data_IF_108262261441
#
_entry.id   IF_108262261441
#
_cell.length_a   1.000
_cell.length_b   1.000
_cell.length_c   1.000
_cell.angle_alpha   90.00
_cell.angle_beta   90.00
_cell.angle_gamma   90.00
#
_symmetry.space_group_name_H-M   'P 1'
#
loop_
_entity.id
_entity.type
_entity.pdbx_description
1 polymer ?
#
# COMPACT_ATOMS: atom_id res chain seq x y z
N UNK A 1 -6.17 -18.24 1.68
CA UNK A 1 -4.75 -17.28 1.94
C UNK A 1 -4.46 -18.64 0.60
N UNK A 2 -3.55 -17.97 -0.46
CA UNK A 2 -3.40 -18.02 -1.93
C UNK A 2 -1.29 -18.64 -1.50
N UNK A 3 -1.30 -17.25 -1.19
CA UNK A 3 0.56 -17.03 -1.36
C UNK A 3 0.68 -17.05 0.36
N UNK A 4 1.92 -17.43 0.41
CA UNK A 4 2.71 -17.27 2.32
C UNK A 4 4.24 -17.64 1.39
N UNK A 5 4.94 -16.38 1.56
CA UNK A 5 6.53 -16.48 1.31
C UNK A 5 7.26 -15.35 3.17
N UNK A 6 8.06 -16.37 3.56
CA UNK A 6 8.90 -15.99 4.48
C UNK A 6 10.06 -16.03 3.96
N UNK A 7 11.27 -15.17 3.89
CA UNK A 7 12.92 -14.74 3.68
C UNK A 7 13.07 -14.13 5.01
N UNK A 8 13.75 -14.76 5.80
CA UNK A 8 15.06 -14.55 6.87
C UNK A 8 16.47 -14.32 5.77
N UNK A 9 16.64 -12.60 6.10
CA UNK A 9 17.41 -11.87 5.00
C UNK A 9 18.94 -11.39 6.50
N UNK A 10 19.01 -12.01 7.55
CA UNK A 10 19.70 -11.83 8.51
C UNK A 10 18.95 -10.83 9.09
N UNK A 11 19.48 -9.77 10.03
CA UNK A 11 19.33 -8.59 11.32
C UNK A 11 18.85 -7.41 10.51
N UNK A 12 17.50 -6.84 11.31
CA UNK A 12 17.40 -6.04 10.18
C UNK A 12 16.01 -5.97 10.38
N UNK A 13 14.93 -4.79 9.80
CA UNK A 13 13.22 -4.24 9.95
C UNK A 13 12.60 -5.25 9.93
N UNK A 14 11.72 -6.16 10.43
CA UNK A 14 10.39 -6.68 10.07
C UNK A 14 9.68 -6.09 9.03
N UNK A 15 9.20 -6.47 8.12
CA UNK A 15 8.52 -6.48 7.00
C UNK A 15 7.36 -7.44 6.58
N UNK A 16 6.12 -6.85 6.61
CA UNK A 16 5.21 -7.37 6.37
C UNK A 16 4.03 -7.42 5.35
N UNK A 17 4.30 -7.78 3.91
CA UNK A 17 3.41 -6.75 2.78
C UNK A 17 1.86 -8.02 3.18
N UNK A 18 0.78 -7.33 2.46
CA UNK A 18 -0.18 -8.21 2.73
C UNK A 18 -0.78 -7.67 0.90
N UNK A 19 -1.45 -8.31 0.15
CA UNK A 19 -2.25 -8.67 -1.17
C UNK A 19 -3.30 -9.20 -1.03
N UNK A 20 -4.02 -8.98 -1.79
CA UNK A 20 -5.69 -9.39 -1.60
C UNK A 20 -6.53 -8.58 -0.36
N UNK A 21 -6.61 -7.72 -0.11
CA UNK A 21 -7.05 -7.04 1.25
C UNK A 21 -8.63 -6.87 0.41
N UNK A 22 -8.88 -6.82 -0.49
CA UNK A 22 -10.48 -6.58 -1.21
C UNK A 22 -10.91 -7.05 -2.30
N UNK A 23 -11.83 -8.38 -2.31
CA UNK A 23 -12.35 -8.54 -3.83
C UNK A 23 -11.67 -9.16 -4.10
N UNK A 24 -10.97 -9.05 -5.72
CA UNK A 24 -10.40 -10.17 -6.46
C UNK A 24 -8.77 -9.31 -6.41
N UNK A 25 -8.78 -8.42 -5.79
CA UNK A 25 -7.23 -7.90 -5.81
C UNK A 25 -5.89 -8.80 -5.85
N UNK A 26 -5.75 -9.54 -4.82
CA UNK A 26 -4.98 -10.71 -4.76
C UNK A 26 -4.45 -11.50 -6.02
N UNK A 27 -5.39 -11.51 -7.49
CA UNK A 27 -4.93 -11.84 -8.60
C UNK A 27 -3.64 -10.84 -9.52
N UNK A 28 -3.74 -9.65 -8.81
CA UNK A 28 -3.11 -8.36 -9.51
C UNK A 28 -1.65 -8.26 -8.50
N UNK A 29 -2.37 -8.02 -7.07
CA UNK A 29 -0.57 -8.18 -6.34
C UNK A 29 0.13 -9.88 -6.08
N UNK A 30 -0.67 -10.98 -6.37
CA UNK A 30 0.23 -12.26 -6.56
C UNK A 30 1.22 -11.60 -7.67
N UNK A 31 0.91 -10.61 -8.76
CA UNK A 31 1.81 -11.05 -9.73
C UNK A 31 3.33 -10.17 -9.31
N UNK A 32 2.99 -9.31 -8.15
CA UNK A 32 4.14 -8.86 -8.14
C UNK A 32 5.28 -9.62 -6.83
N UNK A 33 4.27 -10.29 -6.05
CA UNK A 33 4.83 -10.81 -4.95
C UNK A 33 5.64 -12.28 -5.48
N UNK A 34 4.93 -12.90 -6.69
CA UNK A 34 6.08 -14.00 -7.36
C UNK A 34 7.28 -13.44 -8.16
N UNK A 35 7.21 -12.15 -8.39
CA UNK A 35 8.53 -11.90 -9.06
C UNK A 35 9.78 -10.99 -7.91
N UNK A 36 9.58 -11.37 -6.55
CA UNK A 36 10.28 -10.64 -5.52
C UNK A 36 11.90 -11.17 -5.77
N UNK A 37 12.99 -11.20 -6.44
CA UNK A 37 14.03 -11.22 -5.97
C UNK A 37 15.02 -11.56 -4.62
N UNK A 38 15.33 -12.30 -3.92
CA UNK A 38 15.74 -12.05 -2.98
C UNK A 38 17.62 -11.36 -3.09
N UNK A 39 17.84 -10.90 -4.36
CA UNK A 39 18.75 -9.89 -4.17
C UNK A 39 18.43 -8.50 -4.86
N UNK A 40 17.28 -7.97 -4.33
CA UNK A 40 16.55 -6.94 -3.90
C UNK A 40 15.84 -6.73 -2.52
N UNK A 41 16.46 -7.37 -1.64
CA UNK A 41 15.99 -7.18 -0.26
C UNK A 41 17.36 -6.94 0.46
N UNK A 42 17.09 -5.83 1.63
CA UNK A 42 17.63 -4.84 2.48
C UNK A 42 18.00 -6.66 3.33
N UNK A 43 19.04 -6.38 4.30
CA UNK A 43 18.98 -7.27 5.65
C UNK A 43 17.16 -7.01 6.32
N UNK A 44 16.80 -8.11 7.11
CA UNK A 44 15.76 -8.42 7.91
C UNK A 44 14.74 -9.45 7.90
N UNK A 45 13.89 -9.47 8.53
CA UNK A 45 12.54 -10.04 8.00
C UNK A 45 11.64 -9.98 7.14
N UNK A 46 11.28 -10.81 5.83
CA UNK A 46 9.95 -10.87 5.43
C UNK A 46 8.97 -11.26 5.36
N UNK A 47 7.60 -10.96 5.31
CA UNK A 47 6.26 -11.65 5.55
C UNK A 47 5.23 -11.44 4.67
N UNK A 48 5.23 -12.59 3.65
CA UNK A 48 4.79 -12.10 2.27
C UNK A 48 3.27 -12.65 2.29
N UNK A 49 1.53 -12.82 2.21
CA UNK A 49 0.57 -12.84 2.43
C UNK A 49 0.07 -12.35 1.12
N UNK A 50 -0.81 -13.25 0.77
CA UNK A 50 -1.98 -13.05 -0.32
C UNK A 50 -3.26 -13.60 -0.24
N UNK A 51 -4.12 -13.15 -0.09
CA UNK A 51 -5.94 -13.65 -0.70
C UNK A 51 -6.58 -13.21 -1.46
N UNK A 52 -6.70 -14.66 -2.01
CA UNK A 52 -7.50 -14.85 -3.81
C UNK A 52 -8.55 -13.99 -3.66
N UNK A 53 -9.52 -14.32 -3.09
CA UNK A 53 -10.56 -13.31 -3.03
C UNK A 53 -11.27 -13.26 -1.42
N UNK A 54 -11.52 -11.92 -1.58
CA UNK A 54 -12.10 -11.87 0.08
C UNK A 54 -13.18 -10.66 -0.25
N UNK A 55 -13.55 -10.16 0.86
CA UNK A 55 -14.82 -9.84 0.81
C UNK A 55 -14.60 -8.15 0.36
N UNK A 56 -16.09 -8.01 -0.69
CA UNK A 56 -15.63 -6.52 -1.23
C UNK A 56 -16.47 -5.17 -0.27
N UNK A 57 -15.62 -5.11 1.18
CA UNK A 57 -15.65 -4.77 2.42
C UNK A 57 -14.51 -3.46 2.50
N UNK A 58 -14.99 -1.90 2.31
CA UNK A 58 -13.83 -0.80 2.46
C UNK A 58 -13.11 -0.88 4.14
N UNK A 59 -11.73 -1.18 3.70
CA UNK A 59 -10.55 -0.97 4.52
C UNK A 59 -11.03 0.25 5.97
N UNK A 60 -11.80 1.50 5.43
CA UNK A 60 -11.86 2.36 6.36
C UNK A 60 -13.46 2.14 6.67
N UNK A 61 -13.59 1.36 6.91
CA UNK A 61 -14.96 0.71 7.67
C UNK A 61 -14.56 -0.05 8.54
N UNK A 62 -15.16 0.35 10.16
CA UNK A 62 -14.37 -0.91 11.15
C UNK A 62 -15.19 -2.26 10.70
N UNK A 63 -16.53 -2.86 10.03
CA UNK A 63 -16.88 -3.68 9.85
C UNK A 63 -15.63 -4.93 9.02
N UNK A 64 -14.85 -4.06 8.24
CA UNK A 64 -13.83 -4.97 7.88
C UNK A 64 -12.74 -5.46 8.84
N UNK A 65 -12.17 -5.40 9.59
CA UNK A 65 -11.90 -5.66 11.01
C UNK A 65 -12.33 -6.37 11.22
N UNK A 66 -13.91 -6.22 11.79
CA UNK A 66 -14.40 -7.39 12.74
C UNK A 66 -14.75 -8.47 11.76
N UNK A 67 -14.62 -8.35 10.22
CA UNK A 67 -14.63 -9.74 9.60
C UNK A 67 -13.43 -10.85 9.41
N UNK A 68 -13.54 -11.74 9.17
CA UNK A 68 -12.25 -13.02 9.43
C UNK A 68 -11.48 -12.83 8.83
N UNK A 69 -11.26 -11.97 7.57
CA UNK A 69 -9.78 -11.47 6.69
C UNK A 69 -8.78 -10.41 8.00
N UNK A 70 -10.14 -9.29 8.04
CA UNK A 70 -9.67 -7.98 8.97
C UNK A 70 -8.97 -8.53 10.35
N UNK A 71 -9.77 -9.31 11.02
CA UNK A 71 -9.20 -9.82 12.33
C UNK A 71 -7.62 -10.53 12.27
N UNK A 72 -7.93 -10.80 10.75
CA UNK A 72 -6.30 -12.57 10.63
C UNK A 72 -5.45 -10.94 10.13
N UNK A 73 -5.59 -10.21 9.65
CA UNK A 73 -4.81 -8.93 9.68
C UNK A 73 -4.12 -8.46 10.51
N UNK A 74 -5.15 -8.33 11.67
CA UNK A 74 -4.83 -7.59 13.07
C UNK A 74 -3.93 -8.24 13.55
N UNK A 75 -4.26 -9.62 13.32
CA UNK A 75 -3.30 -11.18 14.18
C UNK A 75 -1.55 -10.89 14.03
N UNK A 76 -1.96 -10.62 12.77
CA UNK A 76 -0.49 -10.35 12.19
C UNK A 76 0.64 -9.24 12.27
N UNK A 77 -0.73 -8.58 12.21
CA UNK A 77 0.15 -7.32 12.49
C UNK A 77 0.77 -6.88 14.08
N UNK A 78 -0.28 -7.34 15.15
CA UNK A 78 0.20 -7.30 16.65
C UNK A 78 0.75 -8.59 16.54
N UNK A 79 1.30 -9.84 15.74
CA UNK A 79 2.44 -10.37 16.23
C UNK A 79 3.66 -10.42 15.77
N UNK A 80 3.69 -9.61 14.64
CA UNK A 80 4.99 -9.36 13.95
C UNK A 80 5.32 -8.26 14.22
N UNK A 81 4.57 -7.12 14.73
CA UNK A 81 5.19 -5.87 14.82
C UNK A 81 6.14 -5.39 14.26
N UNK A 82 5.38 -5.20 12.75
CA UNK A 82 6.82 -4.70 11.73
C UNK A 82 6.93 -3.47 11.73
N UNK A 83 7.80 -3.09 11.52
CA UNK A 83 9.05 -1.87 11.09
C UNK A 83 8.21 -1.47 9.66
N UNK A 84 7.73 -2.10 8.63
CA UNK A 84 7.30 -1.84 7.74
C UNK A 84 6.02 -2.76 7.02
N UNK A 85 4.99 -2.22 7.11
CA UNK A 85 3.45 -2.72 6.82
C UNK A 85 3.25 -2.10 5.46
N UNK A 86 3.08 -2.98 4.64
CA UNK A 86 2.47 -2.45 3.04
C UNK A 86 0.98 -3.51 2.98
N UNK A 87 0.12 -2.98 2.31
CA UNK A 87 -0.93 -3.65 2.13
C UNK A 87 -0.71 -3.06 0.43
N UNK A 88 -1.24 -3.82 -0.42
CA UNK A 88 -0.99 -4.47 -2.07
C UNK A 88 -2.03 -4.27 -2.55
N UNK A 89 -2.78 -2.89 -2.93
CA UNK A 89 -4.29 -3.20 -3.61
C UNK A 89 -4.25 -3.02 -4.97
N UNK A 90 -5.33 -3.02 -5.72
CA UNK A 90 -5.75 -2.82 -7.17
C UNK A 90 -6.93 -1.98 -6.93
N UNK A 91 -7.04 -1.32 -8.07
CA UNK A 91 -8.36 -0.64 -8.00
C UNK A 91 -9.13 -0.18 -9.56
N UNK A 92 -9.90 -0.46 -9.69
CA UNK A 92 -11.03 0.09 -11.06
C UNK A 92 -10.75 1.71 -11.70
N UNK A 93 -10.05 1.46 -12.52
CA UNK A 93 -9.66 2.49 -13.05
C UNK A 93 -10.87 3.66 -13.28
N UNK A 94 -11.91 3.34 -13.55
CA UNK A 94 -13.12 4.36 -13.76
C UNK A 94 -12.93 4.90 -12.23
N UNK A 95 -12.52 4.85 -11.38
CA UNK A 95 -12.25 5.25 -10.00
C UNK A 95 -11.29 6.00 -9.56
N UNK A 96 -10.64 6.22 -10.66
CA UNK A 96 -9.05 7.01 -9.74
C UNK A 96 -9.88 8.39 -9.84
N UNK A 97 -10.20 9.17 -10.39
CA UNK A 97 -10.95 10.32 -9.64
C UNK A 97 -11.97 10.39 -8.56
N UNK A 98 -12.34 9.29 -7.83
CA UNK A 98 -12.96 9.17 -6.97
C UNK A 98 -11.82 8.74 -5.89
N UNK A 99 -10.47 8.36 -6.50
CA UNK A 99 -9.80 8.02 -5.08
C UNK A 99 -8.81 9.29 -5.03
N UNK A 100 -8.48 10.17 -6.36
CA UNK A 100 -7.52 11.42 -6.15
C UNK A 100 -8.01 12.71 -6.36
N UNK A 101 -9.39 12.71 -5.95
CA UNK A 101 -10.04 14.29 -5.64
C UNK A 101 -10.22 14.42 -4.29
N UNK A 102 -10.25 15.32 -3.76
CA UNK A 102 -10.51 16.09 -2.58
C UNK A 102 -12.26 16.14 -2.12
N UNK A 103 -13.24 16.09 -3.23
CA UNK A 103 -14.11 15.04 -2.61
C UNK A 103 -14.08 13.76 -1.94
N UNK A 104 -13.04 12.97 -2.10
CA UNK A 104 -13.14 11.78 -1.17
C UNK A 104 -12.55 12.63 0.47
N UNK A 105 -12.21 13.37 0.35
CA UNK A 105 -12.36 13.96 2.25
C UNK A 105 -12.89 14.33 2.35
N UNK A 106 -13.87 15.29 1.59
CA UNK A 106 -15.23 15.37 2.13
C UNK A 106 -16.34 14.35 2.74
N UNK A 107 -15.96 13.50 1.57
CA UNK A 107 -17.29 12.37 1.84
C UNK A 107 -17.01 11.24 2.80
N UNK A 108 -15.83 10.98 3.07
CA UNK A 108 -15.69 10.10 4.08
C UNK A 108 -14.57 10.20 5.07
N UNK A 109 -13.78 11.53 4.96
CA UNK A 109 -13.12 12.25 6.18
C UNK A 109 -11.88 12.00 5.95
N UNK A 110 -11.55 10.96 4.78
CA UNK A 110 -9.70 10.71 4.98
C UNK A 110 -9.49 11.11 2.94
N UNK A 111 -8.18 11.32 3.58
CA UNK A 111 -7.91 12.43 2.19
C UNK A 111 -7.51 11.44 1.39
N UNK A 112 -7.50 12.18 -0.02
CA UNK A 112 -6.97 11.23 -1.60
C UNK A 112 -5.75 10.27 -1.92
N UNK A 113 -5.90 9.73 -2.41
CA UNK A 113 -4.67 9.15 -2.74
C UNK A 113 -3.56 9.74 -3.38
N UNK A 114 -2.32 9.34 -3.67
CA UNK A 114 -1.37 10.65 -3.84
C UNK A 114 -0.60 9.27 -5.05
N UNK A 115 -0.77 10.45 -6.32
CA UNK A 115 -0.71 10.02 -7.63
C UNK A 115 0.89 9.73 -8.13
N UNK A 116 1.62 8.80 -7.65
CA UNK A 116 2.94 8.56 -8.21
C UNK A 116 3.53 8.86 -9.42
N UNK A 117 2.38 8.81 -10.72
CA UNK A 117 2.76 9.02 -11.93
C UNK A 117 2.00 7.69 -12.36
N UNK A 118 1.55 7.74 -13.51
CA UNK A 118 1.09 6.46 -14.50
C UNK A 118 0.01 5.54 -14.02
N UNK A 119 -1.45 6.71 -13.29
CA UNK A 119 -2.18 6.11 -12.05
C UNK A 119 -2.20 5.02 -11.41
N UNK A 120 -0.40 4.94 -10.58
CA UNK A 120 -0.03 4.42 -9.58
C UNK A 120 -0.25 5.21 -8.29
N UNK A 121 -0.77 4.79 -7.65
CA UNK A 121 -1.53 5.53 -5.86
C UNK A 121 -0.73 4.95 -4.51
N UNK A 122 -0.58 5.83 -4.01
CA UNK A 122 -0.15 5.47 -2.75
C UNK A 122 -0.74 6.30 -1.59
N UNK A 123 -0.84 5.99 -0.79
CA UNK A 123 -1.65 6.16 0.91
C UNK A 123 -0.81 5.65 1.79
N UNK A 124 -1.23 6.45 3.11
CA UNK A 124 -1.08 5.51 4.48
C UNK A 124 -2.28 4.68 4.29
N UNK A 125 -1.82 3.72 4.91
CA UNK A 125 -2.83 2.57 5.79
C UNK A 125 -4.29 3.34 6.42
N UNK A 126 -5.43 2.74 6.49
CA UNK A 126 -6.71 3.00 7.07
C UNK A 126 -5.96 3.78 8.02
N UNK A 127 -6.54 4.77 8.69
CA UNK A 127 -6.20 5.75 10.11
C UNK A 127 -7.31 4.67 11.33
N UNK A 128 -7.99 4.07 11.04
CA UNK A 128 -8.37 2.94 12.11
C UNK A 128 -7.47 0.94 12.68
N UNK A 129 -6.78 1.52 11.83
CA UNK A 129 -5.56 0.30 12.05
C UNK A 129 -3.91 1.23 12.51
N UNK A 130 -3.69 2.27 11.86
CA UNK A 130 -2.45 3.15 11.64
C UNK A 130 -2.46 3.63 13.35
N UNK A 131 -3.36 4.28 13.71
CA UNK A 131 -3.77 5.08 15.14
C UNK A 131 -3.64 4.03 16.28
N UNK A 132 -4.01 2.51 15.95
CA UNK A 132 -4.40 1.99 17.32
C UNK A 132 -3.23 0.54 16.56
N UNK A 133 -2.78 -0.02 16.00
CA UNK A 133 -1.73 -0.81 15.95
C UNK A 133 -0.53 -0.77 15.20
N UNK A 134 0.20 0.08 15.21
CA UNK A 134 1.04 0.31 14.74
C UNK A 134 1.77 2.10 16.04
N UNK A 135 2.84 1.47 16.16
CA UNK A 135 4.07 2.19 16.43
C UNK A 135 4.30 3.98 15.84
N UNK A 136 4.58 5.12 15.82
CA UNK A 136 4.41 6.42 15.38
C UNK A 136 5.45 6.07 14.32
N UNK A 137 6.38 5.04 14.58
CA UNK A 137 7.90 5.28 13.43
C UNK A 137 7.59 3.70 12.71
N UNK A 138 6.35 2.89 12.82
CA UNK A 138 6.19 2.29 11.59
C UNK A 138 5.94 3.07 10.16
N UNK A 139 6.77 2.48 8.98
CA UNK A 139 5.78 2.65 7.88
C UNK A 139 4.95 2.25 7.25
N UNK A 140 4.01 2.45 7.16
CA UNK A 140 2.56 2.43 6.93
C UNK A 140 2.05 3.19 5.32
N UNK A 141 2.48 1.75 4.72
CA UNK A 141 2.06 2.20 2.85
C UNK A 141 0.84 1.42 2.41
N UNK A 142 -0.02 2.64 1.51
CA UNK A 142 -1.19 1.50 0.89
C UNK A 142 -0.83 1.93 -0.52
N UNK A 143 0.11 0.72 -1.03
CA UNK A 143 -0.12 1.00 -3.04
C UNK A 143 -1.14 0.19 -3.49
N UNK A 144 -1.75 1.43 -4.88
CA UNK A 144 -2.64 0.95 -5.41
C UNK A 144 -2.12 1.06 -6.95
N UNK A 145 -2.53 -0.17 -7.85
CA UNK A 145 -2.41 -0.11 -9.24
C UNK A 145 -3.83 -0.38 -10.19
N UNK A 146 -4.18 0.02 -10.96
CA UNK A 146 -5.31 -0.60 -12.19
C UNK A 146 -5.36 -1.98 -11.73
N UNK A 147 -6.64 -2.52 -10.95
CA UNK A 147 -6.45 -3.98 -11.51
C UNK A 147 -6.72 -4.30 -13.12
N UNK A 148 -5.86 -5.29 -13.22
CA UNK A 148 -5.23 -5.73 -14.64
C UNK A 148 -6.40 -6.82 -15.06
N UNK A 149 -7.45 -7.17 -14.76
CA UNK A 149 -8.81 -7.85 -14.52
C UNK A 149 -9.97 -7.18 -15.34
N UNK A 150 -9.39 -5.92 -15.06
CA UNK A 150 -10.85 -5.05 -15.43
C UNK A 150 -10.07 -3.87 -16.37
N UNK A 151 -9.14 -4.05 -16.78
CA UNK A 151 -8.63 -2.96 -17.78
C UNK A 151 -9.36 -3.61 -19.50
N UNK A 152 -9.75 -2.80 -19.97
CA UNK A 152 -10.54 -3.28 -21.69
C UNK A 152 -10.03 -2.08 -22.60
N UNK A 153 -10.01 -2.33 -23.56
CA UNK A 153 -9.30 -1.47 -24.32
C UNK A 153 -9.78 -0.20 -24.79
N UNK A 154 -11.21 -0.24 -24.38
CA UNK A 154 -12.23 0.97 -23.82
C UNK A 154 -11.14 2.23 -23.15
N UNK A 155 -11.17 1.34 -21.89
CA UNK A 155 -11.22 2.28 -20.34
C UNK A 155 -9.74 2.44 -20.80
N UNK A 156 -8.40 1.61 -21.23
CA UNK A 156 -7.41 2.00 -21.44
C UNK A 156 -6.87 3.10 -22.20
N UNK A 157 -8.12 3.30 -23.50
CA UNK A 157 -7.89 4.60 -23.82
C UNK A 157 -8.67 5.72 -24.30
N UNK A 158 -9.27 5.43 -23.04
CA UNK A 158 -10.40 6.49 -22.12
C UNK A 158 -9.65 7.63 -21.51
N UNK A 159 -8.62 6.90 -20.30
CA UNK A 159 -7.70 7.07 -19.51
C UNK A 159 -6.13 7.14 -19.81
N UNK A 160 -6.05 7.28 -20.83
CA UNK A 160 -4.68 7.47 -21.91
C UNK A 160 -3.54 6.28 -20.76
N UNK A 161 -4.04 5.43 -20.28
CA UNK A 161 -3.35 4.04 -19.28
C UNK A 161 -2.87 3.77 -20.33
N UNK A 162 -0.77 3.48 -19.85
CA UNK A 162 -0.17 2.52 -20.42
C UNK A 162 0.55 1.97 -18.92
N UNK A 163 -0.10 0.42 -19.14
CA UNK A 163 0.29 -0.94 -17.86
C UNK A 163 1.75 -0.76 -18.22
N UNK A 164 2.71 -0.88 -18.99
CA UNK A 164 4.18 -0.93 -18.86
C UNK A 164 4.52 0.44 -17.53
N UNK A 165 4.06 1.01 -17.89
CA UNK A 165 4.54 2.29 -17.41
C UNK A 165 4.31 2.39 -15.74
N UNK A 166 2.66 2.02 -15.73
CA UNK A 166 2.13 1.88 -14.06
C UNK A 166 2.59 0.47 -13.59
N UNK A 167 3.58 -0.42 -14.34
CA UNK A 167 4.20 -1.48 -13.53
C UNK A 167 5.80 -0.93 -13.49
N UNK A 168 6.32 -0.16 -13.95
CA UNK A 168 7.27 0.18 -13.88
C UNK A 168 7.41 1.06 -12.71
N UNK A 169 6.66 1.82 -12.68
CA UNK A 169 6.27 3.03 -11.38
C UNK A 169 6.10 2.71 -10.15
N UNK A 170 4.97 1.13 -10.08
CA UNK A 170 4.88 0.39 -9.14
C UNK A 170 5.88 -0.34 -8.60
N UNK A 171 6.68 -1.14 -9.58
CA UNK A 171 8.02 -2.07 -8.82
C UNK A 171 8.86 -1.08 -8.22
N UNK A 172 8.89 0.03 -8.83
CA UNK A 172 10.12 1.08 -8.56
C UNK A 172 9.84 1.44 -6.69
N UNK A 173 8.41 1.66 -6.14
CA UNK A 173 8.09 2.01 -4.76
C UNK A 173 8.46 0.66 -4.33
N UNK A 174 7.79 -0.44 -4.81
CA UNK A 174 7.74 -1.66 -3.99
C UNK A 174 9.15 -1.84 -4.04
N UNK A 175 10.06 -2.03 -4.60
CA UNK A 175 11.60 -1.99 -4.77
C UNK A 175 11.98 -1.48 -3.71
N UNK A 176 11.50 -0.01 -3.17
CA UNK A 176 12.29 0.76 -2.63
C UNK A 176 11.78 0.47 -0.80
N UNK A 177 10.42 0.00 -0.87
CA UNK A 177 10.25 -0.55 0.30
C UNK A 177 11.10 -1.86 0.79
N UNK A 178 11.19 -2.59 -0.47
CA UNK A 178 11.76 -3.91 -0.06
C UNK A 178 13.39 -3.77 0.32
N UNK A 179 14.03 -3.16 -0.64
CA UNK A 179 15.17 -2.67 -0.07
C UNK A 179 15.71 -1.56 1.20
N UNK A 180 14.87 -0.66 1.72
CA UNK A 180 15.09 -0.07 3.44
C UNK A 180 15.44 -0.52 4.00
N UNK A 181 16.82 -0.31 4.69
CA UNK A 181 17.01 -1.02 5.91
C UNK A 181 16.67 -0.36 7.00
N UNK A 182 15.89 1.32 6.63
CA UNK A 182 15.36 1.99 7.87
C UNK A 182 14.36 2.86 7.12
N UNK A 183 13.57 3.32 8.22
CA UNK A 183 12.55 4.53 7.93
C UNK A 183 13.45 5.83 7.55
N UNK A 184 14.22 6.35 8.10
CA UNK A 184 14.93 7.19 7.76
C UNK A 184 15.45 7.10 6.20
N UNK A 185 15.82 5.55 5.83
CA UNK A 185 16.58 5.58 4.21
C UNK A 185 15.35 5.42 3.51
N UNK A 186 14.32 5.26 3.87
CA UNK A 186 12.78 5.12 3.43
C UNK A 186 12.30 6.90 2.94
N UNK A 187 12.43 7.40 3.73
CA UNK A 187 12.19 8.83 3.85
C UNK A 187 12.68 9.75 2.56
N UNK A 188 14.29 9.35 2.93
CA UNK A 188 15.04 10.35 2.13
C UNK A 188 15.09 9.89 0.55
N UNK A 189 14.64 8.68 0.34
CA UNK A 189 15.09 8.10 -0.88
C UNK A 189 13.38 8.66 -1.45
N UNK A 190 12.07 8.51 -0.62
CA UNK A 190 11.00 9.32 -1.15
C UNK A 190 11.42 10.73 -1.37
N UNK A 191 12.19 11.46 -0.79
CA UNK A 191 11.91 13.02 -0.75
C UNK A 191 12.85 12.78 -2.00
N UNK A 192 13.78 12.53 -2.88
CA UNK A 192 14.61 12.36 -3.69
C UNK A 192 14.03 12.16 -4.74
N UNK A 193 12.88 11.02 -4.77
CA UNK A 193 12.15 10.68 -5.66
C UNK A 193 10.50 11.50 -5.82
N UNK A 194 10.53 11.85 -5.05
CA UNK A 194 8.76 11.85 -5.11
C UNK A 194 8.84 13.39 -3.86
N UNK A 195 9.21 14.46 -4.24
CA UNK A 195 9.39 15.16 -3.15
C UNK A 195 7.87 16.10 -3.21
N UNK A 196 7.33 16.25 -4.07
CA UNK A 196 5.98 17.03 -4.58
C UNK A 196 5.22 16.05 -3.47
N UNK A 197 5.18 14.95 -3.98
CA UNK A 197 4.11 14.03 -3.40
C UNK A 197 4.16 13.62 -1.78
N UNK A 198 5.41 13.74 -1.22
CA UNK A 198 6.04 13.99 0.22
C UNK A 198 5.11 14.90 1.25
N UNK A 199 5.58 16.65 0.09
CA UNK A 199 4.93 17.38 0.63
C UNK A 199 3.27 17.12 0.91
N UNK A 200 2.60 16.74 -0.20
CA UNK A 200 1.50 16.38 -0.21
C UNK A 200 1.27 15.37 1.09
N UNK A 201 1.64 14.40 0.74
CA UNK A 201 1.33 13.22 2.18
C UNK A 201 1.48 13.96 3.61
N UNK A 202 2.79 14.62 3.72
CA UNK A 202 2.65 15.41 5.03
C UNK A 202 1.67 16.33 5.44
N UNK A 203 0.93 17.49 4.06
CA UNK A 203 -0.36 18.12 4.55
C UNK A 203 -1.34 17.26 4.78
N UNK A 204 -1.41 16.23 4.07
CA UNK A 204 -2.51 14.98 4.65
C UNK A 204 -2.60 14.81 5.73
N UNK A 205 -1.61 13.84 6.07
CA UNK A 205 -0.93 13.50 7.52
C UNK A 205 -1.84 14.77 8.79
N UNK A 206 -0.80 15.92 8.44
CA UNK A 206 -1.25 16.92 9.34
C UNK A 206 -3.31 16.74 9.65
N UNK A 207 -3.07 16.92 8.60
CA UNK A 207 -5.02 17.01 8.63
C UNK A 207 -5.99 16.45 9.14
N UNK A 208 -5.20 15.01 9.28
CA UNK A 208 -6.34 13.59 9.62
C UNK A 208 -5.71 13.47 11.13
N UNK A 209 -4.09 13.58 11.31
CA UNK A 209 -4.07 12.52 12.36
C UNK A 209 -2.89 14.12 13.74
N UNK A 210 -2.98 15.29 13.18
CA UNK A 210 -2.73 16.14 13.85
C UNK A 210 -1.30 17.09 13.42
N UNK A 211 -0.82 17.93 13.96
CA UNK A 211 0.18 19.00 13.36
C UNK A 211 1.48 18.11 14.11
N UNK A 212 1.60 16.89 15.16
CA UNK A 212 2.60 16.44 15.90
C UNK A 212 2.82 14.96 14.93
N UNK A 213 1.73 14.54 14.05
CA UNK A 213 1.85 13.03 13.86
C UNK A 213 3.35 12.99 12.85
N UNK A 214 3.93 12.11 12.95
CA UNK A 214 5.44 11.96 11.75
C UNK A 214 4.53 11.92 10.11
N UNK A 215 4.93 12.54 9.77
CA UNK A 215 4.41 12.17 7.96
C UNK A 215 4.19 10.83 7.34
N UNK A 216 4.60 10.10 8.02
CA UNK A 216 4.80 9.01 7.24
C UNK A 216 4.40 7.50 7.76
#
# INVERSE_FOLDING_TARGET
MSYFRYIDNGDGPVKLFIGGVHGNEGYTSLKFLERINEDDLSSGQFYFYNFDRTPYISTIKKEYYESELGAKILDLIEYFEPDFYTELHCFNLKNYNKLTSMERYERTGIPPLIELGNHVLVSSVSPLIRMTYFSTDTVCKTLEIPCFEKLTPDVVSEYGFDKSKAVETYEKLFKLILMAPSREYFEKQMLIDYADQVDLAVKYAKKVFGEDFPPY
#
